data_IF_212200132666
#
_entry.id   IF_212200132666
#
_cell.length_a   1.000
_cell.length_b   1.000
_cell.length_c   1.000
_cell.angle_alpha   90.00
_cell.angle_beta   90.00
_cell.angle_gamma   90.00
#
_symmetry.space_group_name_H-M   'P 1'
#
loop_
_entity.id
_entity.type
_entity.pdbx_description
1 polymer ?
#
# COMPACT_ATOMS: atom_id res chain seq x y z
N UNK A 1 21.42 -5.70 12.77
CA UNK A 1 20.64 -7.03 13.11
C UNK A 1 21.29 -8.00 12.96
N UNK A 2 20.90 -8.82 14.25
CA UNK A 2 22.03 -9.78 14.41
C UNK A 2 20.86 -10.72 15.23
N UNK A 3 21.36 -12.31 15.20
CA UNK A 3 20.43 -13.30 15.98
C UNK A 3 21.68 -14.06 16.90
N UNK A 4 21.35 -14.20 18.78
CA UNK A 4 22.39 -14.00 19.05
C UNK A 4 21.35 -15.50 19.71
N UNK A 5 22.69 -16.31 20.63
CA UNK A 5 21.78 -17.63 20.87
C UNK A 5 22.90 -17.32 22.70
N UNK A 6 21.54 -17.76 23.88
CA UNK A 6 21.96 -18.65 24.83
C UNK A 6 20.59 -19.40 25.33
N UNK A 7 21.47 -20.41 25.97
CA UNK A 7 20.93 -21.41 26.70
C UNK A 7 19.41 -22.08 26.45
N UNK A 8 19.99 -22.19 25.01
CA UNK A 8 19.20 -22.79 24.20
C UNK A 8 17.97 -21.87 23.45
N UNK A 9 17.92 -20.36 23.90
CA UNK A 9 17.11 -19.64 23.58
C UNK A 9 18.13 -18.77 22.46
N UNK A 10 17.24 -18.06 21.07
CA UNK A 10 16.93 -16.73 20.18
C UNK A 10 16.87 -15.80 20.16
N UNK A 11 17.67 -14.99 20.63
CA UNK A 11 17.57 -13.98 20.60
C UNK A 11 17.36 -13.17 19.06
N UNK A 12 16.79 -11.89 18.69
CA UNK A 12 16.82 -10.90 17.43
C UNK A 12 17.26 -9.84 18.30
N UNK A 13 18.19 -9.34 17.86
CA UNK A 13 18.61 -8.11 17.99
C UNK A 13 18.82 -7.00 16.54
N UNK A 14 17.95 -5.76 17.12
CA UNK A 14 18.02 -4.78 16.07
C UNK A 14 18.32 -3.45 16.79
N UNK A 15 18.78 -2.45 16.19
CA UNK A 15 19.02 -1.12 17.10
C UNK A 15 19.09 -1.23 18.32
N UNK A 16 20.14 -2.29 19.27
CA UNK A 16 19.83 -1.93 20.58
C UNK A 16 18.56 -2.62 21.48
N UNK A 17 17.84 -3.03 20.22
CA UNK A 17 16.42 -3.83 21.10
C UNK A 17 16.92 -5.09 20.88
N UNK A 18 17.01 -5.81 22.08
CA UNK A 18 17.18 -7.44 21.94
C UNK A 18 15.97 -7.76 22.34
N UNK A 19 14.87 -9.18 21.28
CA UNK A 19 14.01 -9.35 21.64
C UNK A 19 14.38 -10.95 21.73
N UNK A 20 13.57 -12.13 22.63
CA UNK A 20 13.24 -13.34 22.47
C UNK A 20 12.54 -13.68 21.38
N UNK A 21 13.09 -14.89 20.25
CA UNK A 21 12.31 -15.56 19.17
C UNK A 21 11.40 -16.95 20.30
N UNK A 22 10.49 -16.42 19.96
CA UNK A 22 9.61 -17.86 21.13
C UNK A 22 9.71 -19.14 20.29
N UNK A 23 10.18 -20.24 20.69
CA UNK A 23 10.30 -21.70 20.41
C UNK A 23 9.35 -22.04 19.49
N UNK A 24 7.72 -21.33 19.38
CA UNK A 24 6.71 -21.52 18.73
C UNK A 24 6.37 -20.71 17.68
N UNK A 25 7.32 -19.74 17.46
CA UNK A 25 7.46 -19.42 16.07
C UNK A 25 8.13 -19.89 15.31
N UNK A 26 9.25 -20.64 15.71
CA UNK A 26 10.53 -20.80 15.09
C UNK A 26 9.83 -22.46 14.33
N UNK A 27 9.10 -23.16 15.35
CA UNK A 27 8.47 -24.41 15.41
C UNK A 27 7.63 -24.33 14.36
N UNK A 28 6.52 -23.29 13.96
CA UNK A 28 5.71 -22.85 13.26
C UNK A 28 6.45 -22.57 11.65
N UNK A 29 7.55 -22.51 11.64
CA UNK A 29 8.44 -21.94 10.32
C UNK A 29 8.93 -23.17 9.54
N UNK A 30 8.66 -24.15 10.17
CA UNK A 30 9.29 -25.45 9.94
C UNK A 30 9.57 -25.91 8.51
N UNK A 31 10.71 -26.02 7.85
CA UNK A 31 10.43 -26.49 6.71
C UNK A 31 10.81 -27.97 6.16
N UNK A 32 10.65 -28.21 4.54
CA UNK A 32 10.76 -29.27 4.28
C UNK A 32 9.41 -30.08 3.28
N UNK A 33 9.47 -31.17 2.98
CA UNK A 33 8.52 -31.77 2.23
C UNK A 33 7.27 -32.41 2.79
N UNK A 34 7.50 -32.42 4.52
CA UNK A 34 6.66 -33.18 5.20
C UNK A 34 5.59 -31.92 6.20
N UNK A 35 6.29 -30.55 5.88
CA UNK A 35 6.11 -29.80 6.71
C UNK A 35 4.96 -28.41 5.41
N UNK A 36 5.80 -28.35 4.23
CA UNK A 36 5.46 -27.22 3.20
C UNK A 36 5.05 -27.91 2.06
N UNK A 37 4.39 -27.64 1.35
CA UNK A 37 3.67 -28.43 -0.35
C UNK A 37 5.13 -27.40 -1.15
N UNK A 38 5.75 -28.21 -2.05
CA UNK A 38 6.66 -27.54 -2.89
C UNK A 38 5.47 -26.61 -3.92
N UNK A 39 4.34 -27.05 -4.30
CA UNK A 39 3.87 -26.22 -5.23
C UNK A 39 3.04 -24.92 -4.62
N UNK A 40 2.37 -24.90 -3.69
CA UNK A 40 2.01 -23.86 -3.30
C UNK A 40 2.61 -23.15 -1.77
N UNK A 41 3.77 -23.90 -1.45
CA UNK A 41 4.34 -23.19 -0.08
C UNK A 41 3.33 -22.80 0.89
N UNK A 42 2.42 -23.79 0.76
CA UNK A 42 1.13 -23.37 2.12
C UNK A 42 1.96 -24.64 3.01
N UNK A 43 1.91 -24.76 4.09
CA UNK A 43 1.87 -25.06 5.53
C UNK A 43 1.20 -26.56 5.32
N UNK A 44 1.86 -27.63 5.84
CA UNK A 44 1.00 -28.92 5.71
C UNK A 44 0.60 -29.94 7.35
N UNK A 45 0.65 -28.87 7.81
CA UNK A 45 0.01 -28.72 9.26
C UNK A 45 -0.95 -27.73 9.65
N UNK A 46 -1.64 -28.04 10.78
CA UNK A 46 -2.42 -26.70 11.20
C UNK A 46 -1.78 -26.39 12.62
N UNK A 47 -1.24 -25.12 13.02
CA UNK A 47 -0.29 -24.55 13.99
C UNK A 47 -0.96 -24.80 15.04
N UNK A 48 -2.24 -24.60 15.36
CA UNK A 48 -3.23 -24.65 16.69
C UNK A 48 -3.01 -26.11 17.19
N UNK A 49 -2.76 -27.35 16.59
CA UNK A 49 -2.21 -28.27 17.04
C UNK A 49 -0.90 -28.72 17.58
N UNK A 50 -0.11 -27.77 17.38
CA UNK A 50 1.46 -28.10 17.62
C UNK A 50 0.90 -27.61 19.56
N UNK A 51 1.98 -28.39 20.44
CA UNK A 51 1.95 -28.56 21.54
C UNK A 51 2.19 -26.84 22.23
N UNK A 52 1.77 -26.23 23.37
CA UNK A 52 1.78 -25.04 23.73
C UNK A 52 3.23 -24.76 24.36
N UNK A 53 3.59 -25.57 24.93
CA UNK A 53 5.35 -26.25 25.61
C UNK A 53 6.08 -26.58 24.86
N UNK A 54 6.31 -26.13 23.73
CA UNK A 54 7.05 -26.30 22.88
C UNK A 54 8.91 -25.78 23.32
N UNK A 55 9.24 -26.23 22.98
CA UNK A 55 11.16 -25.62 23.74
C UNK A 55 12.32 -26.24 22.70
N UNK A 56 12.76 -25.66 22.71
CA UNK A 56 14.33 -25.58 22.14
C UNK A 56 15.22 -26.93 22.71
N UNK A 57 15.53 -27.84 22.21
CA UNK A 57 16.12 -28.64 22.89
C UNK A 57 17.65 -28.50 22.19
N UNK A 58 18.11 -27.99 21.22
CA UNK A 58 19.12 -27.63 20.61
C UNK A 58 18.96 -26.66 19.58
N UNK A 59 19.98 -25.67 19.35
CA UNK A 59 20.32 -24.80 18.65
C UNK A 59 21.73 -24.59 18.54
N UNK A 60 21.76 -23.99 16.88
CA UNK A 60 23.15 -23.94 16.22
C UNK A 60 23.01 -22.91 15.59
N UNK A 61 23.55 -22.01 15.35
CA UNK A 61 23.94 -20.79 14.21
C UNK A 61 25.04 -21.22 13.45
N UNK A 62 24.94 -20.74 12.35
CA UNK A 62 25.94 -20.74 10.76
C UNK A 62 25.58 -19.47 10.12
N UNK A 63 27.07 -19.20 9.25
CA UNK A 63 26.55 -18.42 8.44
C UNK A 63 25.15 -17.85 8.16
N UNK A 64 24.41 -18.59 7.59
CA UNK A 64 23.53 -18.86 6.51
C UNK A 64 21.88 -18.89 6.71
N UNK A 65 22.10 -20.26 8.32
CA UNK A 65 21.08 -20.80 8.92
C UNK A 65 20.59 -20.74 10.16
N UNK A 66 19.58 -21.15 10.90
CA UNK A 66 19.41 -21.38 12.12
C UNK A 66 19.01 -22.63 12.21
N UNK A 67 19.69 -23.86 12.60
CA UNK A 67 19.68 -25.60 12.93
C UNK A 67 18.88 -25.42 14.43
N UNK A 68 17.56 -26.04 14.50
CA UNK A 68 17.11 -26.07 15.62
C UNK A 68 16.42 -27.62 15.71
N UNK A 69 16.46 -27.97 16.88
CA UNK A 69 15.48 -29.25 17.33
C UNK A 69 14.83 -28.89 18.41
N UNK A 70 13.59 -29.20 18.31
CA UNK A 70 12.82 -28.96 19.51
C UNK A 70 12.15 -30.85 20.22
N UNK A 71 11.51 -30.07 21.34
CA UNK A 71 11.22 -31.28 22.42
C UNK A 71 10.03 -32.38 21.62
N UNK A 72 9.18 -31.82 20.65
CA UNK A 72 8.33 -32.89 20.02
C UNK A 72 9.09 -33.59 18.68
N UNK A 73 10.78 -33.79 19.20
CA UNK A 73 11.51 -34.59 18.19
C UNK A 73 11.48 -33.72 16.45
N UNK A 74 11.00 -32.86 16.26
CA UNK A 74 10.76 -32.38 15.03
C UNK A 74 12.39 -31.42 14.98
N UNK A 75 13.04 -30.96 13.41
CA UNK A 75 14.14 -30.22 13.44
C UNK A 75 14.08 -29.61 11.92
N UNK A 76 14.68 -28.45 12.04
CA UNK A 76 14.42 -27.90 10.83
C UNK A 76 15.86 -26.38 10.94
N UNK A 77 15.54 -26.39 9.76
CA UNK A 77 17.10 -25.19 8.91
C UNK A 77 16.70 -24.31 8.60
N UNK A 78 16.63 -22.74 8.98
CA UNK A 78 15.68 -22.12 8.78
C UNK A 78 16.82 -20.89 8.82
N UNK A 79 16.13 -20.25 7.02
CA UNK A 79 17.38 -18.90 6.64
C UNK A 79 17.59 -17.78 7.79
N UNK A 80 18.44 -17.73 7.89
CA UNK A 80 18.50 -16.26 8.68
C UNK A 80 18.20 -15.02 7.95
N UNK A 81 18.32 -14.95 6.63
CA UNK A 81 17.99 -13.78 6.07
C UNK A 81 15.98 -13.60 5.96
N UNK A 82 15.76 -15.15 6.13
CA UNK A 82 13.71 -14.66 6.22
C UNK A 82 13.66 -14.95 7.74
N UNK A 83 14.62 -14.94 8.98
CA UNK A 83 14.38 -14.46 10.03
C UNK A 83 14.26 -12.73 10.23
N UNK A 84 15.23 -12.71 9.39
CA UNK A 84 15.21 -10.90 9.13
C UNK A 84 14.07 -10.24 8.97
N UNK A 85 13.95 -10.95 7.68
CA UNK A 85 12.72 -10.01 6.43
C UNK A 85 11.49 -9.98 7.76
N UNK A 86 11.33 -11.35 8.31
CA UNK A 86 9.99 -11.09 9.45
C UNK A 86 10.05 -10.36 10.44
N UNK A 87 10.78 -10.48 11.04
CA UNK A 87 11.32 -9.27 12.20
C UNK A 87 11.46 -8.33 12.23
N UNK A 88 12.11 -8.00 11.81
CA UNK A 88 12.25 -6.27 10.96
C UNK A 88 11.21 -5.62 10.27
N UNK A 89 10.45 -6.44 9.96
CA UNK A 89 9.12 -5.74 9.98
C UNK A 89 9.38 -4.77 8.46
N UNK A 90 10.28 -5.30 8.04
CA UNK A 90 11.00 -4.01 6.41
C UNK A 90 10.05 -4.93 5.69
N UNK A 91 9.10 -3.70 5.27
CA UNK A 91 8.65 -4.00 3.81
C UNK A 91 9.48 -3.20 2.86
N UNK A 92 9.59 -4.12 1.82
CA UNK A 92 10.49 -3.58 0.61
C UNK A 92 10.19 -1.89 0.07
N UNK A 93 8.89 -2.12 0.47
CA UNK A 93 7.90 -0.42 -0.13
C UNK A 93 8.10 0.58 0.50
N UNK A 94 8.67 -0.15 2.57
CA UNK A 94 9.03 1.22 3.42
C UNK A 94 10.71 1.71 3.23
N UNK A 95 11.63 1.05 2.29
CA UNK A 95 12.76 1.81 1.88
C UNK A 95 12.66 2.88 0.88
N UNK A 96 11.34 2.94 0.18
CA UNK A 96 10.84 3.79 -1.19
C UNK A 96 10.80 5.39 -0.17
N UNK A 97 11.60 6.48 0.20
CA UNK A 97 11.65 7.68 0.61
C UNK A 97 10.43 8.47 0.07
N UNK A 98 9.18 8.80 0.39
CA UNK A 98 8.54 9.88 -0.34
C UNK A 98 8.79 11.18 -0.22
N UNK A 99 8.64 11.44 -1.30
CA UNK A 99 9.35 12.89 -1.51
C UNK A 99 8.07 13.98 -1.76
N UNK A 100 8.02 14.94 -0.80
CA UNK A 100 7.32 16.30 -0.86
C UNK A 100 7.43 17.19 -2.09
N UNK A 101 6.52 17.66 -2.58
CA UNK A 101 6.76 18.53 -3.53
C UNK A 101 5.83 19.74 -3.77
N UNK A 102 5.81 20.71 -4.33
CA UNK A 102 5.61 22.14 -4.47
C UNK A 102 5.20 22.65 -6.09
N UNK A 103 4.95 23.72 -6.70
CA UNK A 103 5.19 24.41 -7.86
C UNK A 103 6.70 24.34 -8.75
N UNK A 104 7.34 24.07 -7.52
CA UNK A 104 9.13 23.87 -8.24
C UNK A 104 9.13 22.44 -8.79
N UNK A 105 8.51 21.60 -8.45
CA UNK A 105 8.61 20.36 -9.25
C UNK A 105 8.70 20.48 -10.65
N UNK A 106 10.10 20.54 -11.52
CA UNK A 106 10.35 20.81 -12.97
C UNK A 106 10.11 19.38 -14.14
N UNK A 107 10.89 18.23 -13.30
CA UNK A 107 10.20 16.93 -13.70
C UNK A 107 9.27 16.44 -13.21
N UNK A 108 8.17 16.47 -14.06
CA UNK A 108 6.90 15.12 -13.88
C UNK A 108 7.37 14.12 -14.46
N UNK A 109 7.08 13.50 -13.55
CA UNK A 109 7.10 11.64 -13.83
C UNK A 109 6.28 11.42 -14.85
N UNK A 110 6.59 11.63 -16.02
CA UNK A 110 6.19 11.00 -17.24
C UNK A 110 6.79 9.87 -17.97
N UNK A 111 5.84 8.81 -17.89
CA UNK A 111 6.39 7.50 -18.47
C UNK A 111 5.36 7.85 -19.84
N UNK A 112 6.41 7.51 -21.08
CA UNK A 112 5.91 7.17 -22.63
C UNK A 112 5.12 5.74 -22.37
N UNK A 113 3.62 5.70 -23.00
CA UNK A 113 3.06 4.59 -23.15
C UNK A 113 3.99 3.83 -23.94
N UNK A 114 3.87 2.31 -24.15
CA UNK A 114 4.91 1.45 -25.00
C UNK A 114 4.48 0.06 -24.46
N UNK A 115 3.89 -0.76 -26.02
CA UNK A 115 3.22 -2.09 -25.36
C UNK A 115 3.94 -3.06 -24.54
N UNK A 116 5.26 -2.45 -24.39
CA UNK A 116 6.31 -3.45 -23.04
C UNK A 116 6.11 -2.77 -21.89
N UNK A 117 5.19 -1.75 -21.68
CA UNK A 117 4.81 -0.76 -20.26
C UNK A 117 4.30 -2.23 -19.28
N UNK A 118 3.93 -3.15 -19.63
CA UNK A 118 3.18 -4.26 -19.20
C UNK A 118 4.02 -4.82 -18.32
N UNK A 119 5.57 -4.90 -18.69
CA UNK A 119 6.46 -6.20 -19.08
C UNK A 119 6.88 -5.23 -17.08
N UNK A 120 7.49 -6.66 -16.42
CA UNK A 120 7.13 -6.18 -15.16
C UNK A 120 8.27 -4.97 -14.33
N UNK A 121 9.59 -4.70 -15.09
CA UNK A 121 10.49 -3.63 -14.59
C UNK A 121 10.14 -2.32 -14.94
N UNK A 122 9.14 -1.99 -16.03
CA UNK A 122 8.72 -0.57 -16.20
C UNK A 122 7.97 -0.17 -15.85
N UNK A 123 6.40 -1.13 -15.21
CA UNK A 123 5.68 -1.38 -14.67
C UNK A 123 5.90 -0.99 -13.23
N UNK A 124 7.03 -1.57 -12.14
CA UNK A 124 8.01 -1.40 -11.52
C UNK A 124 8.37 0.22 -11.07
N UNK A 125 8.85 0.44 -11.99
CA UNK A 125 9.57 1.58 -12.22
C UNK A 125 8.50 2.69 -11.86
N UNK A 126 7.48 2.72 -12.60
CA UNK A 126 6.42 3.87 -12.85
C UNK A 126 6.03 3.28 -11.18
N UNK A 127 5.23 2.61 -11.31
CA UNK A 127 4.66 2.29 -9.28
C UNK A 127 5.62 2.92 -8.47
N UNK A 128 7.15 2.89 -8.14
CA UNK A 128 8.00 3.49 -7.26
C UNK A 128 7.92 4.58 -7.29
N UNK A 129 7.46 5.30 -8.64
CA UNK A 129 7.16 6.87 -8.68
C UNK A 129 6.29 7.25 -8.43
N UNK A 130 4.95 6.62 -8.79
CA UNK A 130 3.75 6.98 -8.10
C UNK A 130 3.95 7.02 -6.17
N UNK A 131 4.63 5.77 -6.13
CA UNK A 131 4.83 5.71 -4.31
C UNK A 131 5.35 7.03 -3.86
N UNK A 132 7.11 7.25 -4.52
CA UNK A 132 7.20 8.31 -4.07
C UNK A 132 7.01 9.77 -3.99
N UNK A 133 6.04 10.22 -5.11
CA UNK A 133 5.62 11.41 -5.35
C UNK A 133 4.06 11.47 -4.93
N UNK A 134 3.40 10.30 -5.16
CA UNK A 134 1.69 10.35 -4.73
C UNK A 134 0.79 10.14 -6.13
N UNK A 135 1.82 10.61 -7.52
CA UNK A 135 1.42 10.52 -8.56
C UNK A 135 2.41 9.96 -9.85
N UNK A 136 2.08 9.75 -11.10
CA UNK A 136 2.72 9.33 -12.19
C UNK A 136 2.00 9.53 -13.40
N UNK A 137 2.27 10.36 -14.70
CA UNK A 137 1.94 10.77 -15.48
C UNK A 137 2.41 9.57 -16.62
N UNK A 138 1.88 8.73 -17.48
CA UNK A 138 1.42 8.08 -19.08
C UNK A 138 1.02 9.37 -19.97
N UNK A 139 2.37 8.95 -20.71
CA UNK A 139 1.77 10.24 -21.93
C UNK A 139 1.70 9.11 -23.83
N UNK A 140 1.27 9.46 -24.29
CA UNK A 140 0.77 8.34 -25.55
C UNK A 140 0.35 7.08 -25.23
N UNK A 141 -1.02 7.22 -24.20
CA UNK A 141 -2.24 6.11 -23.69
C UNK A 141 -2.84 6.14 -24.86
N UNK A 142 -2.90 4.75 -25.51
CA UNK A 142 -4.00 4.53 -26.79
C UNK A 142 -5.48 5.14 -26.13
N UNK A 143 -5.87 6.30 -26.87
CA UNK A 143 -7.24 6.15 -27.39
C UNK A 143 -8.23 5.91 -27.60
N UNK A 144 -8.67 4.41 -26.65
CA UNK A 144 -9.51 3.23 -27.11
C UNK A 144 -10.42 3.09 -26.02
N UNK A 145 -11.60 2.62 -26.34
CA UNK A 145 -12.60 2.19 -25.50
C UNK A 145 -12.03 1.21 -24.59
N UNK A 146 -12.49 1.27 -23.37
CA UNK A 146 -12.21 -0.15 -22.23
C UNK A 146 -10.59 -0.28 -22.27
N UNK A 147 -9.44 0.95 -22.73
CA UNK A 147 -8.33 0.79 -22.52
C UNK A 147 -7.80 0.85 -21.04
N UNK A 148 -8.60 1.88 -20.24
CA UNK A 148 -8.77 2.36 -18.90
C UNK A 148 -8.34 1.37 -17.91
N UNK A 149 -9.59 0.35 -18.60
CA UNK A 149 -9.99 -0.55 -17.79
C UNK A 149 -8.62 -2.07 -17.29
N UNK A 150 -8.30 -1.60 -19.21
CA UNK A 150 -7.03 -3.20 -19.17
C UNK A 150 -6.10 -2.55 -18.93
N UNK A 151 -5.74 -1.28 -18.76
CA UNK A 151 -4.55 -0.56 -17.71
C UNK A 151 -4.37 -0.89 -16.31
N UNK A 152 -6.12 -0.59 -15.70
CA UNK A 152 -6.14 -0.65 -14.33
C UNK A 152 -5.92 -1.70 -13.89
N UNK A 153 -6.49 -2.92 -14.68
CA UNK A 153 -6.12 -4.22 -13.89
C UNK A 153 -5.24 -4.98 -14.41
N UNK A 154 -4.20 -4.41 -15.30
CA UNK A 154 -2.53 -4.81 -14.76
C UNK A 154 -1.73 -4.39 -13.74
N UNK A 155 -1.96 -4.07 -13.11
CA UNK A 155 -1.51 -2.94 -11.72
C UNK A 155 -2.67 -3.76 -10.62
N UNK A 156 -3.73 -3.68 -10.62
CA UNK A 156 -4.31 -4.35 -9.19
C UNK A 156 -6.38 -4.66 -10.08
N UNK A 157 -6.98 -5.19 -8.92
CA UNK A 157 -8.51 -5.13 -9.06
C UNK A 157 -9.32 -3.74 -9.19
N UNK A 158 -9.77 -3.44 -10.21
CA UNK A 158 -10.83 -2.43 -10.50
C UNK A 158 -11.67 -2.75 -9.02
N UNK A 159 -11.81 -1.64 -8.51
CA UNK A 159 -13.02 -1.26 -7.17
C UNK A 159 -14.09 -0.83 -8.36
N UNK A 160 -15.44 -1.69 -7.87
CA UNK A 160 -16.56 -1.10 -8.75
C UNK A 160 -17.48 -0.68 -7.46
N UNK A 161 -17.96 0.73 -7.73
CA UNK A 161 -19.01 1.48 -7.20
C UNK A 161 -20.00 1.80 -7.60
N UNK A 162 -21.00 2.73 -7.07
CA UNK A 162 -22.11 2.95 -7.72
C UNK A 162 -22.29 3.70 -9.37
N UNK A 163 -20.86 4.10 -9.03
CA UNK A 163 -20.52 4.64 -10.85
C UNK A 163 -20.45 3.68 -11.47
N UNK A 164 -20.14 2.59 -11.11
CA UNK A 164 -19.57 1.38 -12.14
C UNK A 164 -18.07 0.94 -12.27
N UNK A 165 -17.07 0.45 -12.90
CA UNK A 165 -15.99 0.40 -12.81
C UNK A 165 -14.96 1.42 -13.07
N UNK A 166 -15.69 2.26 -14.25
CA UNK A 166 -15.54 3.52 -14.73
C UNK A 166 -16.45 4.33 -14.95
N UNK A 167 -16.29 5.79 -15.22
CA UNK A 167 -17.31 6.74 -15.57
C UNK A 167 -16.78 8.01 -16.79
N UNK A 168 -17.47 8.52 -17.39
CA UNK A 168 -16.65 9.43 -18.38
C UNK A 168 -17.01 10.93 -18.07
N UNK A 169 -16.13 11.51 -17.21
CA UNK A 169 -15.77 12.99 -16.83
C UNK A 169 -16.65 13.76 -17.94
N UNK A 170 -17.83 14.03 -18.56
CA UNK A 170 -18.02 15.61 -19.60
C UNK A 170 -19.06 16.06 -18.55
N UNK A 171 -19.39 17.16 -19.61
CA UNK A 171 -20.97 18.15 -19.34
C UNK A 171 -21.74 17.15 -19.86
N UNK A 172 -22.98 17.20 -18.97
CA UNK A 172 -24.28 16.36 -18.98
C UNK A 172 -25.22 17.58 -18.60
N UNK A 173 -26.66 17.24 -19.35
CA UNK A 173 -27.88 18.12 -19.04
C UNK A 173 -28.24 17.56 -17.53
N UNK A 174 -28.54 18.06 -16.38
CA UNK A 174 -29.24 18.37 -14.83
C UNK A 174 -28.11 17.21 -14.28
N UNK A 175 -26.69 17.73 -14.21
CA UNK A 175 -25.78 16.81 -13.75
C UNK A 175 -26.38 16.52 -12.09
N UNK A 176 -25.90 15.44 -11.85
CA UNK A 176 -26.28 15.26 -10.12
C UNK A 176 -24.96 15.25 -9.50
N UNK A 177 -23.80 15.68 -10.00
CA UNK A 177 -22.61 16.03 -9.57
C UNK A 177 -21.67 16.69 -10.33
N UNK A 178 -20.83 17.70 -9.55
CA UNK A 178 -20.57 18.67 -9.87
C UNK A 178 -19.50 18.53 -10.90
N UNK A 179 -18.91 17.51 -11.44
CA UNK A 179 -17.60 16.48 -12.12
C UNK A 179 -18.54 16.86 -13.76
N UNK A 180 -19.58 16.68 -13.82
CA UNK A 180 -20.72 16.76 -15.07
C UNK A 180 -21.59 17.95 -15.69
N UNK A 181 -20.35 19.17 -14.85
CA UNK A 181 -20.44 20.46 -15.08
C UNK A 181 -19.19 21.28 -15.86
N UNK A 182 -19.60 22.35 -16.34
CA UNK A 182 -18.45 23.09 -17.07
C UNK A 182 -17.56 23.78 -15.78
N UNK A 183 -18.04 24.22 -14.71
CA UNK A 183 -17.58 24.32 -13.23
C UNK A 183 -16.33 24.30 -12.85
N UNK A 184 -15.17 25.21 -12.50
CA UNK A 184 -13.88 24.76 -11.79
C UNK A 184 -13.93 24.11 -10.37
N UNK A 185 -13.43 22.84 -10.25
CA UNK A 185 -12.98 22.00 -9.07
C UNK A 185 -11.79 22.56 -8.49
N UNK A 186 -12.32 23.05 -7.00
CA UNK A 186 -10.81 22.98 -6.35
C UNK A 186 -9.80 21.62 -6.29
N UNK A 187 -8.70 21.70 -5.95
CA UNK A 187 -7.82 20.46 -5.82
C UNK A 187 -8.83 19.92 -4.47
N UNK A 188 -8.83 18.87 -4.47
CA UNK A 188 -9.62 17.79 -3.42
C UNK A 188 -9.35 16.09 -3.32
N UNK A 189 -9.61 15.40 -2.82
CA UNK A 189 -9.75 14.00 -2.62
C UNK A 189 -10.91 13.42 -2.67
N UNK A 190 -11.13 12.27 -3.88
CA UNK A 190 -12.83 11.99 -4.48
C UNK A 190 -13.35 10.63 -2.87
N UNK A 191 -14.64 10.84 -2.72
CA UNK A 191 -15.18 9.70 -2.14
C UNK A 191 -15.39 10.61 -1.00
N UNK A 192 -14.85 10.78 0.27
CA UNK A 192 -14.81 10.64 1.35
C UNK A 192 -15.70 10.28 2.58
N UNK A 193 -17.02 10.34 1.61
CA UNK A 193 -18.34 9.27 2.36
C UNK A 193 -18.02 7.91 2.26
N UNK A 194 -17.38 7.22 1.66
CA UNK A 194 -16.98 5.62 1.59
C UNK A 194 -15.66 5.31 2.34
N UNK A 195 -16.06 3.50 3.20
CA UNK A 195 -15.02 3.05 3.78
C UNK A 195 -14.47 1.55 3.58
N UNK A 196 -13.18 1.54 2.96
CA UNK A 196 -12.64 2.75 2.76
C UNK A 196 -12.35 3.75 1.96
N UNK A 197 -12.07 4.60 1.93
CA UNK A 197 -11.75 5.53 0.52
C UNK A 197 -11.09 5.19 -0.71
N UNK A 198 -11.32 5.44 -1.79
CA UNK A 198 -10.54 5.34 -2.70
C UNK A 198 -9.22 5.29 -2.55
N UNK A 199 -8.24 4.22 -2.97
CA UNK A 199 -6.33 4.45 -2.88
C UNK A 199 -5.90 5.49 -4.31
N UNK A 200 -6.41 4.86 -5.59
CA UNK A 200 -6.20 5.06 -7.09
C UNK A 200 -7.20 5.31 -7.06
N UNK A 201 -6.87 6.75 -7.69
CA UNK A 201 -7.61 7.15 -9.19
C UNK A 201 -6.40 7.42 -10.57
N UNK A 202 -7.35 6.96 -11.53
CA UNK A 202 -6.78 6.81 -12.74
C UNK A 202 -7.82 8.07 -13.87
N UNK A 203 -7.53 8.67 -13.91
CA UNK A 203 -7.78 9.79 -14.87
C UNK A 203 -7.30 9.82 -16.47
N UNK A 204 -7.95 9.17 -17.25
CA UNK A 204 -7.41 9.41 -18.89
C UNK A 204 -8.29 10.20 -19.50
N UNK A 205 -7.34 11.02 -20.52
CA UNK A 205 -7.61 11.80 -21.25
C UNK A 205 -7.63 11.67 -22.44
N UNK A 206 -9.32 11.49 -23.01
CA UNK A 206 -9.41 10.86 -24.05
C UNK A 206 -9.92 11.84 -25.14
N UNK A 207 -9.94 13.29 -25.06
CA UNK A 207 -10.37 14.36 -25.66
C UNK A 207 -10.03 15.63 -24.70
N UNK A 208 -9.02 16.90 -25.33
CA UNK A 208 -9.35 17.96 -24.76
C UNK A 208 -9.11 18.43 -25.99
N UNK A 209 -10.08 19.31 -26.41
CA UNK A 209 -10.18 20.04 -27.56
C UNK A 209 -10.53 21.91 -27.12
N UNK A 210 -10.58 21.73 -26.05
CA UNK A 210 -11.26 22.92 -25.31
C UNK A 210 -9.34 23.95 -24.82
N UNK A 211 -9.56 25.28 -25.25
CA UNK A 211 -9.01 26.49 -24.41
C UNK A 211 -8.76 26.03 -22.77
N UNK A 212 -8.08 25.69 -22.26
CA UNK A 212 -8.29 25.53 -20.74
C UNK A 212 -8.66 24.10 -20.55
N UNK A 213 -9.10 23.88 -18.81
CA UNK A 213 -9.60 22.48 -18.88
C UNK A 213 -8.19 21.94 -17.84
N UNK A 214 -7.34 22.11 -17.60
CA UNK A 214 -5.97 21.86 -17.10
C UNK A 214 -6.39 21.00 -16.02
N UNK A 215 -5.70 19.50 -14.96
CA UNK A 215 -6.25 19.67 -13.83
C UNK A 215 -4.93 19.59 -13.42
N UNK A 216 -5.21 20.17 -12.41
CA UNK A 216 -4.21 20.69 -10.90
C UNK A 216 -3.88 19.57 -10.39
N UNK A 217 -2.38 19.50 -9.70
CA UNK A 217 -2.02 18.69 -8.60
C UNK A 217 -1.92 19.23 -7.36
N UNK A 218 -2.26 19.15 -6.19
CA UNK A 218 -1.43 19.26 -5.16
C UNK A 218 -1.01 18.32 -4.38
N UNK A 219 0.13 18.43 -3.59
CA UNK A 219 1.11 17.56 -2.41
C UNK A 219 0.51 17.93 -1.79
N UNK A 220 -1.05 16.68 -0.85
CA UNK A 220 -1.35 16.93 0.71
C UNK A 220 -0.74 16.95 1.64
N UNK A 221 0.49 16.44 1.53
CA UNK A 221 1.47 16.08 3.14
C UNK A 221 2.35 17.21 2.71
N UNK A 222 2.91 17.78 1.67
CA UNK A 222 3.82 19.91 2.00
C UNK A 222 2.59 20.55 2.33
N UNK A 223 1.41 20.70 2.12
CA UNK A 223 -0.09 21.31 2.32
C UNK A 223 -0.14 21.01 3.81
N UNK A 224 -0.21 19.47 4.12
CA UNK A 224 -0.40 19.16 5.99
C UNK A 224 0.52 19.63 6.91
N UNK A 225 1.48 19.59 6.45
CA UNK A 225 2.94 19.90 7.08
C UNK A 225 2.68 21.60 7.49
N UNK A 226 2.46 22.73 6.34
CA UNK A 226 2.71 24.13 5.94
C UNK A 226 1.30 24.12 7.10
N UNK A 227 0.33 23.44 7.14
CA UNK A 227 -1.14 23.64 8.03
C UNK A 227 -0.14 23.33 9.09
N UNK A 228 0.11 22.42 9.93
CA UNK A 228 0.61 22.16 10.80
C UNK A 228 2.22 23.08 11.50
N UNK A 229 2.62 23.55 10.73
CA UNK A 229 3.87 24.66 11.42
C UNK A 229 2.94 26.08 11.39
N UNK A 230 2.13 26.78 10.44
CA UNK A 230 1.62 27.80 10.40
C UNK A 230 0.39 28.09 11.31
N UNK A 231 -0.69 26.89 11.44
CA UNK A 231 -1.69 27.05 11.82
C UNK A 231 -1.90 25.65 12.68
N UNK A 232 -1.33 25.67 14.15
CA UNK A 232 -1.11 23.98 14.48
C UNK A 232 -2.85 23.85 15.44
N UNK A 233 -3.31 24.96 15.43
CA UNK A 233 -5.05 25.21 16.33
C UNK A 233 -5.98 24.12 15.07
N UNK A 234 -5.78 24.48 13.85
CA UNK A 234 -6.56 24.07 12.67
C UNK A 234 -6.05 22.73 12.49
N UNK A 235 -4.97 22.33 12.34
CA UNK A 235 -4.12 21.56 12.32
C UNK A 235 -4.85 20.37 13.05
N UNK A 236 -4.54 20.27 14.13
CA UNK A 236 -5.57 20.22 15.44
C UNK A 236 -7.07 19.52 15.30
N UNK A 237 -7.52 20.52 14.99
CA UNK A 237 -9.08 20.36 14.93
C UNK A 237 -9.09 19.28 13.22
N UNK A 238 -8.35 19.66 12.89
CA UNK A 238 -8.99 18.70 11.06
C UNK A 238 -7.96 17.28 11.58
N UNK A 239 -7.18 17.14 12.26
CA UNK A 239 -6.76 15.11 12.51
C UNK A 239 -7.41 15.09 14.33
N UNK A 240 -8.37 15.88 14.99
CA UNK A 240 -8.75 14.82 15.74
C UNK A 240 -10.51 15.06 15.75
N UNK A 241 -11.39 16.18 15.05
CA UNK A 241 -12.73 16.24 14.60
C UNK A 241 -13.28 15.61 13.85
N UNK A 242 -14.14 14.20 13.57
CA UNK A 242 -14.58 13.59 13.36
C UNK A 242 -16.10 14.23 12.08
N UNK A 243 -15.79 14.65 10.81
CA UNK A 243 -16.99 15.05 10.27
C UNK A 243 -17.92 14.21 9.61
N UNK A 244 -19.07 14.37 8.89
CA UNK A 244 -20.20 13.95 8.38
C UNK A 244 -19.94 14.02 6.80
N UNK A 245 -19.10 13.13 6.30
CA UNK A 245 -19.22 12.68 4.59
C UNK A 245 -20.44 12.21 4.16
N UNK A 246 -20.99 12.86 2.94
CA UNK A 246 -22.85 12.22 2.50
C UNK A 246 -22.95 12.31 0.69
N UNK A 247 -23.08 11.02 0.74
CA UNK A 247 -23.58 11.34 -0.73
C UNK A 247 -25.01 10.85 -0.80
N UNK A 248 -26.04 11.64 -1.88
CA UNK A 248 -27.00 11.08 -2.13
C UNK A 248 -27.01 11.34 -3.61
N UNK A 249 -28.02 10.13 -3.91
CA UNK A 249 -28.34 9.84 -5.12
C UNK A 249 -30.04 9.03 -5.26
N UNK A 250 -30.37 8.77 -6.30
CA UNK A 250 -32.38 8.27 -6.58
C UNK A 250 -31.85 6.52 -5.99
N UNK A 251 -31.06 5.96 -5.82
CA UNK A 251 -30.89 4.68 -5.46
C UNK A 251 -30.05 4.40 -4.13
N UNK A 252 -29.10 5.25 -4.07
CA UNK A 252 -27.89 4.90 -3.07
C UNK A 252 -27.67 6.25 -1.82
N UNK A 253 -27.90 6.56 -0.79
CA UNK A 253 -27.52 6.86 0.05
C UNK A 253 -26.09 6.53 0.66
N UNK A 254 -25.06 6.80 0.66
CA UNK A 254 -23.62 7.00 1.45
C UNK A 254 -23.37 7.86 2.53
N UNK A 255 -22.62 7.37 3.41
CA UNK A 255 -22.21 8.12 4.29
C UNK A 255 -21.17 7.04 5.25
N UNK A 256 -20.07 8.31 5.62
CA UNK A 256 -18.68 8.08 6.55
C UNK A 256 -18.55 9.29 7.38
N UNK A 257 -18.15 8.92 8.67
CA UNK A 257 -17.60 9.91 9.59
C UNK A 257 -16.03 9.82 9.39
N UNK A 258 -15.21 11.09 9.24
CA UNK A 258 -13.85 10.38 9.67
C UNK A 258 -13.11 12.59 9.41
N UNK A 259 -12.28 12.31 10.43
CA UNK A 259 -10.80 12.98 10.32
C UNK A 259 -10.95 13.76 9.19
N UNK A 260 -11.00 14.70 8.85
CA UNK A 260 -10.53 15.68 7.31
C UNK A 260 -9.12 15.65 6.94
N UNK A 261 -8.22 15.03 8.24
CA UNK A 261 -6.51 14.45 8.09
C UNK A 261 -6.30 13.07 8.83
N UNK A 262 -6.45 11.76 8.53
CA UNK A 262 -6.43 10.74 8.73
C UNK A 262 -4.40 10.42 9.57
N UNK A 263 -4.72 10.30 10.68
CA UNK A 263 -3.06 10.21 10.98
C UNK A 263 -2.94 8.41 10.87
N UNK A 264 -1.76 8.56 10.14
CA UNK A 264 -1.58 6.45 10.13
C UNK A 264 -0.01 6.87 11.42
N UNK A 265 -0.72 5.68 12.63
CA UNK A 265 0.34 5.08 13.84
C UNK A 265 1.31 4.70 13.98
N UNK A 266 2.32 4.65 12.18
CA UNK A 266 3.55 4.48 12.22
C UNK A 266 4.18 5.47 11.80
#
# INVERSE_FOLDING_TARGET
MKIELSDNKVFFENQGSKKEIHPFWLRERVNGVNFVDKGTQQRLFDPTTLEQDIKINKVNLTDKFLEVSFNDGVKTRIAIQSIYKEYSGIDDIKFIKKTKWDSSLKNLNNFPFSENMFEEKIMYEALVSFYRYGFVIFKNVPIENNFLVKFANSIGSVRRTNFGEFFNVKSKPNPNDLAYTSLPLAPHTDNPYRNPVPCIQILHCIENAVEGGNSTLVDGFTVTEELKEKYPQYYKILTEVKVKYQFIDKEVILENWAEMIELDEN
#
